data_IF_938731744028
#
_entry.id   IF_938731744028
#
_cell.length_a   1.000
_cell.length_b   1.000
_cell.length_c   1.000
_cell.angle_alpha   90.00
_cell.angle_beta   90.00
_cell.angle_gamma   90.00
#
_symmetry.space_group_name_H-M   'P 1'
#
loop_
_entity.id
_entity.type
_entity.pdbx_description
1 polymer ?
#
# COMPACT_ATOMS: atom_id res chain seq x y z
N UNK A 1 0.61 4.35 -22.21
CA UNK A 1 1.03 5.41 -21.65
C UNK A 1 1.62 5.39 -20.14
N UNK A 2 2.54 5.90 -19.49
CA UNK A 2 3.28 6.01 -18.58
C UNK A 2 1.94 6.59 -17.57
N UNK A 3 2.08 6.45 -16.48
CA UNK A 3 0.97 7.13 -15.29
C UNK A 3 2.14 8.74 -14.79
N UNK A 4 1.48 9.62 -14.88
CA UNK A 4 2.50 10.85 -14.67
C UNK A 4 2.49 10.76 -13.15
N UNK A 5 4.04 11.28 -12.67
CA UNK A 5 4.65 11.05 -11.45
C UNK A 5 3.66 11.61 -10.56
N UNK A 6 2.98 10.95 -9.38
CA UNK A 6 1.78 11.93 -8.57
C UNK A 6 3.12 13.55 -7.77
N UNK A 7 2.26 14.29 -7.68
CA UNK A 7 2.80 15.24 -6.77
C UNK A 7 2.39 15.66 -5.07
N UNK A 8 1.21 14.94 -5.09
CA UNK A 8 1.06 15.00 -3.95
C UNK A 8 -0.16 12.94 -3.63
N UNK A 9 -0.21 13.04 -2.47
CA UNK A 9 -0.77 11.76 -1.96
C UNK A 9 -2.49 11.52 -2.21
N UNK A 10 -2.67 12.81 -2.56
CA UNK A 10 -4.19 12.84 -3.28
C UNK A 10 -4.42 12.74 -4.41
N UNK A 11 -2.81 12.91 -5.55
CA UNK A 11 -3.46 12.62 -6.89
C UNK A 11 -2.55 11.16 -7.46
N UNK A 12 -2.91 10.56 -6.05
CA UNK A 12 -2.55 8.51 -6.78
C UNK A 12 -3.69 8.35 -6.77
N UNK A 13 -3.93 7.96 -7.94
CA UNK A 13 -5.05 7.02 -8.67
C UNK A 13 -3.99 5.47 -9.20
N UNK A 14 -4.66 4.62 -9.28
CA UNK A 14 -4.05 3.12 -8.97
C UNK A 14 -5.23 2.67 -10.34
N UNK A 15 -4.43 2.26 -11.70
CA UNK A 15 -5.04 1.97 -12.90
C UNK A 15 -5.99 0.85 -12.68
N UNK A 16 -7.14 0.41 -13.08
CA UNK A 16 -8.07 -0.73 -13.02
C UNK A 16 -7.15 -2.38 -13.08
N UNK A 17 -6.01 -1.96 -14.39
CA UNK A 17 -4.94 -3.26 -14.68
C UNK A 17 -4.70 -3.19 -13.76
N UNK A 18 -3.51 -2.31 -12.88
CA UNK A 18 -2.59 -2.53 -11.50
C UNK A 18 -3.40 -2.42 -10.23
N UNK A 19 -4.97 -2.93 -10.51
CA UNK A 19 -5.45 -3.28 -9.19
C UNK A 19 -5.56 -5.02 -8.51
N UNK A 20 -4.54 -5.71 -9.62
CA UNK A 20 -4.81 -7.19 -9.35
C UNK A 20 -3.53 -7.48 -9.45
N UNK A 21 -3.70 -8.60 -8.55
CA UNK A 21 -2.43 -9.26 -8.02
C UNK A 21 -1.65 -10.40 -9.35
N UNK A 22 -0.73 -10.92 -9.34
CA UNK A 22 -0.55 -11.86 -10.26
C UNK A 22 -1.34 -13.51 -10.51
N UNK A 23 -2.40 -13.58 -9.42
CA UNK A 23 -2.77 -14.54 -9.26
C UNK A 23 -4.44 -13.76 -9.14
N UNK A 24 -4.84 -12.90 -9.67
CA UNK A 24 -6.02 -12.04 -10.21
C UNK A 24 -6.85 -11.55 -9.04
N UNK A 25 -6.08 -11.99 -7.65
CA UNK A 25 -6.94 -11.12 -6.79
C UNK A 25 -6.85 -9.85 -6.82
N UNK A 26 -8.14 -9.12 -6.26
CA UNK A 26 -7.81 -7.49 -6.48
C UNK A 26 -7.11 -7.21 -4.76
N UNK A 27 -6.01 -6.21 -5.46
CA UNK A 27 -5.71 -5.46 -4.25
C UNK A 27 -6.46 -4.11 -3.55
N UNK A 28 -6.59 -4.38 -2.40
CA UNK A 28 -7.38 -3.63 -1.28
C UNK A 28 -6.53 -2.39 -1.29
N UNK A 29 -6.97 -1.24 -1.93
CA UNK A 29 -6.47 0.36 -1.97
C UNK A 29 -7.08 0.94 -0.61
N UNK A 30 -6.19 0.91 -0.05
CA UNK A 30 -7.03 1.60 1.48
C UNK A 30 -6.43 3.07 1.70
N UNK A 31 -7.04 4.02 1.17
CA UNK A 31 -6.73 6.00 2.01
C UNK A 31 -7.37 5.92 3.09
N UNK A 32 -6.55 5.64 4.14
CA UNK A 32 -6.97 6.40 5.20
C UNK A 32 -6.92 8.26 5.47
N UNK A 33 -7.81 9.10 5.98
CA UNK A 33 -7.91 10.34 6.66
C UNK A 33 -7.43 10.37 8.20
N UNK A 34 -7.91 9.46 8.63
CA UNK A 34 -7.68 9.37 9.95
C UNK A 34 -6.30 8.77 10.70
N UNK A 35 -5.41 8.19 10.18
CA UNK A 35 -4.40 8.15 10.54
C UNK A 35 -3.78 8.47 9.22
N UNK A 36 -2.32 9.27 9.45
CA UNK A 36 -1.68 9.70 8.37
C UNK A 36 -1.48 9.13 7.41
N UNK A 37 -1.78 9.49 6.33
CA UNK A 37 -2.19 8.99 5.02
C UNK A 37 -1.55 7.82 4.68
N UNK A 38 -1.81 6.81 4.88
CA UNK A 38 -1.42 5.20 4.99
C UNK A 38 -2.08 4.97 3.71
N UNK A 39 -1.19 4.32 2.69
CA UNK A 39 -1.46 3.82 1.65
C UNK A 39 -1.04 2.02 1.53
N UNK A 40 -2.29 1.19 1.86
CA UNK A 40 -2.06 0.05 1.71
C UNK A 40 -2.17 -0.97 0.71
N UNK A 41 -1.55 -1.83 -0.20
CA UNK A 41 -1.45 -2.68 -0.75
C UNK A 41 -1.54 -4.27 -0.10
N UNK A 42 -2.87 -4.99 -0.28
CA UNK A 42 -2.99 -5.94 0.62
C UNK A 42 -3.93 -6.71 -0.39
N UNK A 43 -4.27 -8.16 -0.37
CA UNK A 43 -5.06 -8.94 -0.57
C UNK A 43 -6.09 -9.11 0.41
N UNK A 44 -7.51 -9.37 0.21
CA UNK A 44 -8.70 -9.68 1.12
C UNK A 44 -7.97 -10.76 2.13
N UNK A 45 -7.56 -11.87 1.55
CA UNK A 45 -6.69 -12.58 2.06
C UNK A 45 -5.30 -12.52 3.01
N UNK A 46 -4.90 -11.87 2.20
CA UNK A 46 -3.42 -10.66 3.55
C UNK A 46 -4.05 -10.21 4.78
N UNK A 47 -5.54 -9.59 4.99
CA UNK A 47 -5.89 -8.97 5.85
C UNK A 47 -6.35 -9.73 6.39
N UNK A 48 -7.17 -10.59 6.18
CA UNK A 48 -7.61 -11.50 6.75
C UNK A 48 -6.58 -12.33 8.07
N UNK A 49 -6.17 -12.90 7.37
CA UNK A 49 -4.47 -13.06 7.71
C UNK A 49 -4.27 -12.28 9.68
N UNK A 50 -3.76 -11.07 8.46
CA UNK A 50 -3.59 -10.01 9.40
C UNK A 50 -4.33 -10.05 10.96
N UNK A 51 -5.88 -10.00 10.57
CA UNK A 51 -6.91 -9.31 11.58
C UNK A 51 -7.33 -10.57 12.32
N UNK A 52 -6.64 -11.93 11.87
CA UNK A 52 -6.85 -12.82 12.88
C UNK A 52 -6.02 -13.11 13.88
N UNK A 53 -4.67 -12.43 13.30
CA UNK A 53 -3.49 -12.68 14.34
C UNK A 53 -3.04 -11.75 15.45
N UNK A 54 -2.52 -11.93 16.76
CA UNK A 54 -2.36 -11.08 17.23
C UNK A 54 -0.87 -10.30 17.34
N UNK A 55 0.01 -11.18 16.36
CA UNK A 55 1.47 -10.59 16.61
C UNK A 55 2.23 -10.59 15.07
N UNK A 56 2.35 -9.46 14.77
CA UNK A 56 2.92 -9.24 13.14
C UNK A 56 3.93 -9.40 12.90
N UNK A 57 4.83 -9.94 12.24
CA UNK A 57 6.35 -10.21 12.11
C UNK A 57 6.57 -9.02 10.73
N UNK A 58 7.13 -7.92 10.55
CA UNK A 58 7.00 -7.09 9.33
C UNK A 58 8.58 -6.39 9.15
N UNK A 59 9.21 -7.01 8.41
CA UNK A 59 10.45 -6.80 7.63
C UNK A 59 10.24 -5.50 6.56
N UNK A 60 11.20 -4.42 6.71
CA UNK A 60 11.16 -3.53 5.89
C UNK A 60 12.46 -3.82 4.85
N UNK A 61 12.22 -3.99 3.78
CA UNK A 61 13.10 -3.58 2.76
C UNK A 61 12.83 -2.56 2.07
N UNK A 62 13.98 -1.26 1.77
CA UNK A 62 13.95 -0.67 1.29
C UNK A 62 14.59 -0.30 -0.09
N UNK A 63 14.33 0.11 -1.26
CA UNK A 63 15.38 0.39 -2.32
C UNK A 63 14.68 2.09 -2.92
N UNK A 64 13.94 2.11 -2.79
CA UNK A 64 14.10 3.73 -2.64
C UNK A 64 11.80 4.01 -2.78
N UNK A 65 11.53 4.90 -1.40
CA UNK A 65 10.50 5.26 -1.56
C UNK A 65 9.98 6.85 -1.76
N UNK A 66 8.73 6.97 -2.95
CA UNK A 66 9.04 8.23 -3.27
C UNK A 66 8.78 8.96 -2.01
N UNK A 67 9.41 10.49 -2.62
CA UNK A 67 9.16 11.73 -1.58
C UNK A 67 8.17 12.13 -1.45
N UNK A 68 7.20 11.31 -1.91
CA UNK A 68 5.94 11.74 -1.59
C UNK A 68 5.65 11.08 0.46
N UNK A 69 6.00 9.64 0.58
CA UNK A 69 6.00 9.13 1.22
C UNK A 69 7.15 9.51 2.93
N UNK A 70 6.53 9.91 3.91
CA UNK A 70 7.30 9.41 4.80
C UNK A 70 7.52 8.32 5.16
N UNK A 71 9.31 7.85 5.47
CA UNK A 71 9.79 6.70 5.62
C UNK A 71 9.93 6.52 7.38
N UNK A 72 8.79 5.65 7.76
CA UNK A 72 8.76 5.31 9.00
C UNK A 72 9.98 4.21 9.38
N UNK A 73 10.58 4.08 10.04
CA UNK A 73 11.89 3.36 11.11
C UNK A 73 10.77 2.44 12.19
N UNK A 74 10.96 1.16 12.06
CA UNK A 74 10.73 0.23 13.38
C UNK A 74 11.83 -0.95 13.50
N UNK A 75 12.46 -1.07 14.79
CA UNK A 75 13.58 -2.08 14.84
C UNK A 75 12.80 -2.57 15.33
#
# INVERSE_FOLDING_TARGET
MLPIIPTSLDSITIPESMSFTHTNEQFLFCNSTTLHKVIAFASETGLKILSENHHWNADGTFRTAPALFSQAYYI
#
